data_IF_123381153539
#
_entry.id   IF_123381153539
#
_cell.length_a   1.000
_cell.length_b   1.000
_cell.length_c   1.000
_cell.angle_alpha   90.00
_cell.angle_beta   90.00
_cell.angle_gamma   90.00
#
_symmetry.space_group_name_H-M   'P 1'
#
loop_
_entity.id
_entity.type
_entity.pdbx_description
1 polymer ?
#
# COMPACT_ATOMS: atom_id res chain seq x y z
N UNK A 1 -44.56 -13.67 11.17
CA UNK A 1 -44.00 -12.00 11.56
C UNK A 1 -42.62 -12.08 11.14
N UNK A 2 -42.26 -11.21 10.10
CA UNK A 2 -41.48 -11.38 9.57
C UNK A 2 -40.41 -10.42 10.11
N UNK A 3 -39.33 -11.22 10.74
CA UNK A 3 -37.98 -9.45 10.20
C UNK A 3 -36.87 -9.75 9.12
N UNK A 4 -36.99 -8.88 8.34
CA UNK A 4 -36.47 -8.83 7.25
C UNK A 4 -34.94 -7.82 7.63
N UNK A 5 -33.78 -8.37 7.59
CA UNK A 5 -32.34 -7.47 6.79
C UNK A 5 -31.59 -7.08 8.00
N UNK A 6 -30.37 -7.76 8.01
CA UNK A 6 -29.17 -6.14 7.98
C UNK A 6 -27.91 -7.10 6.80
N UNK A 7 -27.96 -6.20 5.64
CA UNK A 7 -26.81 -7.00 4.89
C UNK A 7 -26.18 -5.49 4.96
N UNK A 8 -24.83 -5.54 5.70
CA UNK A 8 -23.77 -4.42 5.64
C UNK A 8 -22.98 -4.55 6.88
N UNK A 9 -22.35 -5.77 5.83
CA UNK A 9 -20.87 -5.57 7.15
C UNK A 9 -19.60 -4.83 5.96
N UNK A 10 -19.70 -3.67 5.47
CA UNK A 10 -18.95 -2.52 5.33
C UNK A 10 -17.55 -2.81 5.66
N UNK A 11 -16.83 -4.05 4.55
CA UNK A 11 -15.58 -4.94 5.01
C UNK A 11 -14.53 -3.90 5.09
N UNK A 12 -14.60 -2.79 5.96
CA UNK A 12 -13.49 -1.89 6.69
C UNK A 12 -12.42 -3.08 7.38
N UNK A 13 -11.60 -3.36 6.53
CA UNK A 13 -10.07 -4.16 7.16
C UNK A 13 -9.65 -3.51 8.26
N UNK A 14 -9.71 -3.81 8.71
CA UNK A 14 -9.34 -3.42 10.23
C UNK A 14 -7.45 -3.94 10.25
N UNK A 15 -6.97 -2.33 10.47
CA UNK A 15 -5.60 -3.02 10.66
C UNK A 15 -5.08 -1.93 12.17
N UNK A 16 -4.40 -2.72 12.31
CA UNK A 16 -3.79 -2.84 13.70
C UNK A 16 -3.04 -1.54 13.83
N UNK A 17 -3.26 -0.57 15.11
CA UNK A 17 -2.96 0.83 15.07
C UNK A 17 -1.30 0.93 14.59
N UNK A 18 -0.45 -0.22 15.30
CA UNK A 18 0.86 -0.37 15.59
C UNK A 18 1.53 -0.97 13.66
N UNK A 19 0.61 -0.75 12.76
CA UNK A 19 0.75 -1.70 11.35
C UNK A 19 0.47 -0.89 10.37
N UNK A 20 -0.22 0.28 10.80
CA UNK A 20 -0.58 1.07 9.95
C UNK A 20 1.18 2.00 9.45
N UNK A 21 0.79 2.14 8.30
CA UNK A 21 1.64 3.32 7.48
C UNK A 21 0.92 4.24 7.25
N UNK A 22 1.44 5.37 7.25
CA UNK A 22 1.24 6.77 6.68
C UNK A 22 0.79 7.11 5.67
N UNK A 23 -0.51 7.47 4.84
CA UNK A 23 -0.42 8.18 3.27
C UNK A 23 -1.01 9.30 3.44
N UNK A 24 -0.81 10.27 4.34
CA UNK A 24 -0.76 11.46 4.58
C UNK A 24 0.61 12.32 5.22
N UNK A 25 1.78 11.70 5.00
CA UNK A 25 3.14 11.70 5.52
C UNK A 25 3.32 13.63 5.60
N UNK A 26 2.88 14.34 4.76
CA UNK A 26 2.99 15.58 4.55
C UNK A 26 2.56 16.32 5.93
N UNK A 27 1.17 15.55 6.27
CA UNK A 27 0.49 16.62 7.44
C UNK A 27 0.91 17.14 8.25
N UNK A 28 2.10 16.52 8.86
CA UNK A 28 2.45 17.73 9.62
C UNK A 28 3.37 18.60 9.14
N UNK A 29 2.99 18.99 7.72
CA UNK A 29 3.82 20.27 7.54
C UNK A 29 2.68 21.55 8.10
N UNK A 30 3.71 22.83 8.33
CA UNK A 30 2.42 23.87 9.00
C UNK A 30 1.25 24.50 8.30
N UNK A 31 1.28 24.03 6.82
CA UNK A 31 0.42 24.16 6.33
C UNK A 31 -0.75 22.89 5.57
N UNK A 32 -0.47 22.28 6.20
CA UNK A 32 -1.65 20.93 6.36
C UNK A 32 -2.49 20.79 6.31
N UNK A 33 -3.87 20.78 5.40
CA UNK A 33 -5.40 20.69 4.95
C UNK A 33 -5.75 19.69 5.77
N UNK A 34 -5.11 18.74 6.54
CA UNK A 34 -5.40 16.98 6.91
C UNK A 34 -6.55 17.02 7.56
N UNK A 35 -7.60 16.49 6.68
CA UNK A 35 -8.84 16.19 7.35
C UNK A 35 -9.52 14.69 6.40
N UNK A 36 -10.33 14.12 7.43
CA UNK A 36 -11.23 12.90 6.95
C UNK A 36 -11.00 12.89 4.97
N UNK A 37 -11.72 14.33 4.43
CA UNK A 37 -12.17 14.44 3.10
C UNK A 37 -10.76 14.44 3.04
N UNK A 38 -9.92 15.11 2.83
CA UNK A 38 -8.88 14.93 2.26
C UNK A 38 -7.73 13.61 2.51
N UNK A 39 -7.95 12.59 3.12
CA UNK A 39 -7.43 11.32 3.77
C UNK A 39 -8.49 10.68 2.73
N UNK A 40 -9.46 10.71 2.23
CA UNK A 40 -10.40 9.73 1.65
C UNK A 40 -10.16 9.93 0.15
N UNK A 41 -9.90 11.25 -0.06
CA UNK A 41 -9.44 11.76 -1.68
C UNK A 41 -8.22 11.02 -2.15
N UNK A 42 -7.39 10.72 -1.36
CA UNK A 42 -6.40 9.94 -1.75
C UNK A 42 -6.20 8.17 -1.61
N UNK A 43 -7.61 8.30 -1.96
CA UNK A 43 -8.13 6.58 -1.93
C UNK A 43 -7.32 5.59 -0.41
N UNK A 44 -7.13 6.39 0.51
CA UNK A 44 -6.88 5.71 1.44
C UNK A 44 -7.82 5.33 2.77
N UNK A 45 -7.31 4.85 3.67
CA UNK A 45 -8.44 4.34 4.83
C UNK A 45 -8.76 5.47 5.87
N UNK A 46 -9.44 5.71 6.21
CA UNK A 46 -9.25 6.75 7.58
C UNK A 46 -9.72 6.65 8.92
N UNK A 47 -9.56 6.73 10.07
CA UNK A 47 -9.75 6.18 11.27
C UNK A 47 -9.94 7.86 12.43
N UNK A 48 -11.54 7.40 12.96
CA UNK A 48 -11.79 8.77 13.68
C UNK A 48 -11.62 8.35 15.49
N UNK A 49 -10.58 8.26 15.19
CA UNK A 49 -9.81 7.75 16.88
C UNK A 49 -9.30 9.25 17.12
N UNK A 50 -9.14 10.03 17.92
CA UNK A 50 -9.06 11.26 18.68
C UNK A 50 -7.43 11.60 19.10
N UNK A 51 -7.07 10.32 18.83
CA UNK A 51 -5.77 10.71 19.53
C UNK A 51 -4.58 11.06 18.43
N UNK A 52 -4.19 12.49 18.80
CA UNK A 52 -3.02 13.11 17.48
C UNK A 52 -1.60 11.84 17.27
N UNK A 53 -1.33 11.12 17.97
CA UNK A 53 -0.34 10.50 18.21
C UNK A 53 -0.49 8.78 17.11
N UNK A 54 -1.62 9.14 17.19
CA UNK A 54 -2.07 7.51 15.66
C UNK A 54 -2.15 8.15 14.69
N UNK A 55 -1.21 7.03 13.54
CA UNK A 55 -1.80 7.35 12.33
C UNK A 55 -3.51 7.26 11.45
N UNK A 56 -4.53 8.42 11.83
CA UNK A 56 -5.45 8.43 11.54
C UNK A 56 -5.88 7.78 9.99
N UNK A 57 -5.01 8.78 9.21
CA UNK A 57 -4.75 8.19 7.77
C UNK A 57 -3.82 6.77 7.11
N UNK A 58 -4.47 6.05 6.55
CA UNK A 58 -3.08 5.17 6.62
C UNK A 58 -3.64 4.06 5.09
N UNK A 59 -2.21 3.47 4.07
CA UNK A 59 -2.70 3.14 3.52
C UNK A 59 -3.77 1.62 3.57
N UNK A 60 -4.41 1.56 2.49
CA UNK A 60 -5.31 0.31 2.44
C UNK A 60 -3.87 -1.23 2.33
N UNK A 61 -4.45 -2.09 3.26
CA UNK A 61 -3.48 -3.39 3.00
C UNK A 61 -3.05 -3.77 2.17
N UNK A 62 -3.99 -3.71 1.09
CA UNK A 62 -3.73 -4.47 -0.27
C UNK A 62 -3.42 -3.30 -1.46
N UNK A 63 -2.99 -2.20 -0.94
CA UNK A 63 -2.27 -1.28 -1.72
C UNK A 63 -0.48 -1.65 -2.12
N UNK A 64 -0.17 -1.43 -3.38
CA UNK A 64 1.35 -2.19 -3.75
C UNK A 64 0.79 -3.07 -4.78
N UNK A 65 2.16 -3.63 -4.73
CA UNK A 65 2.30 -4.76 -6.32
C UNK A 65 1.72 -6.01 -5.79
N UNK A 66 1.51 -6.85 -6.76
CA UNK A 66 1.24 -7.83 -7.23
C UNK A 66 2.48 -9.06 -7.97
N UNK A 67 2.79 -10.11 -7.26
CA UNK A 67 3.74 -10.77 -8.16
C UNK A 67 2.97 -11.48 -9.54
N UNK A 68 3.74 -11.27 -10.42
CA UNK A 68 3.22 -11.74 -12.08
C UNK A 68 3.97 -13.44 -12.03
N UNK A 69 3.13 -14.43 -12.77
CA UNK A 69 4.27 -15.70 -12.65
C UNK A 69 5.36 -15.95 -13.17
N UNK A 70 6.00 -14.67 -13.44
CA UNK A 70 7.18 -15.01 -14.34
C UNK A 70 8.29 -14.66 -13.26
N UNK A 71 8.43 -15.82 -12.64
CA UNK A 71 10.07 -15.83 -11.65
C UNK A 71 10.87 -16.27 -12.31
N UNK A 72 11.93 -15.54 -12.38
CA UNK A 72 12.89 -15.82 -13.66
C UNK A 72 14.56 -15.79 -13.01
N UNK A 73 14.93 -17.69 -12.94
CA UNK A 73 16.39 -17.59 -12.41
C UNK A 73 17.14 -16.92 -13.14
N UNK A 74 18.03 -16.43 -12.39
CA UNK A 74 19.35 -15.79 -12.95
C UNK A 74 20.89 -16.36 -11.89
N UNK A 75 21.83 -15.77 -12.95
CA UNK A 75 23.20 -16.22 -12.55
C UNK A 75 23.67 -16.16 -11.18
N UNK A 76 22.92 -15.34 -10.74
CA UNK A 76 23.46 -14.87 -9.53
C UNK A 76 21.71 -13.84 -8.44
N UNK A 77 20.77 -14.98 -8.68
CA UNK A 77 19.87 -14.70 -8.19
C UNK A 77 18.49 -14.89 -8.90
N UNK A 78 17.24 -14.35 -8.36
CA UNK A 78 16.07 -14.36 -8.99
C UNK A 78 15.27 -12.66 -9.18
N UNK A 79 14.94 -12.94 -10.75
CA UNK A 79 13.90 -11.46 -11.26
C UNK A 79 12.40 -11.92 -10.86
N UNK A 80 12.00 -11.43 -10.15
CA UNK A 80 10.31 -10.94 -10.55
C UNK A 80 9.55 -9.60 -11.27
N UNK A 81 8.70 -10.03 -11.83
CA UNK A 81 7.89 -8.76 -12.59
C UNK A 81 6.95 -8.78 -11.64
N UNK A 82 6.32 -7.78 -11.12
CA UNK A 82 5.18 -7.21 -10.39
C UNK A 82 4.58 -6.09 -11.03
N UNK A 83 3.51 -6.26 -10.81
CA UNK A 83 2.38 -5.45 -11.57
C UNK A 83 1.69 -4.43 -10.36
N UNK A 84 1.53 -3.15 -10.88
CA UNK A 84 0.68 -2.43 -9.40
C UNK A 84 -1.02 -3.33 -9.05
N UNK A 85 -1.32 -3.04 -8.11
CA UNK A 85 -2.64 -3.80 -7.82
C UNK A 85 -3.35 -2.86 -8.26
N UNK A 86 -4.02 -2.71 -9.39
CA UNK A 86 -5.34 -2.33 -10.04
C UNK A 86 -6.58 -1.91 -9.25
N UNK A 87 -7.02 -2.66 -8.49
CA UNK A 87 -7.91 -2.86 -7.85
C UNK A 87 -8.26 -1.79 -6.63
N UNK A 88 -7.24 -1.16 -6.39
CA UNK A 88 -7.07 -0.26 -5.40
C UNK A 88 -6.62 0.74 -6.30
N UNK A 89 -7.28 1.96 -6.00
CA UNK A 89 -6.74 3.40 -6.79
C UNK A 89 -5.68 4.05 -5.96
N UNK A 90 -4.62 4.93 -6.69
CA UNK A 90 -3.51 5.16 -6.30
C UNK A 90 -3.81 6.38 -5.61
N UNK A 91 -2.90 6.42 -4.32
CA UNK A 91 -2.52 7.86 -4.03
C UNK A 91 -1.39 8.93 -4.70
N UNK A 92 -1.47 8.25 -5.56
CA UNK A 92 0.03 9.17 -6.47
C UNK A 92 -0.92 9.40 -7.67
N UNK A 93 -0.76 10.76 -8.62
CA UNK A 93 -0.79 10.88 -9.47
C UNK A 93 -0.21 9.88 -10.53
N UNK A 94 0.72 9.87 -10.48
CA UNK A 94 1.38 8.82 -12.08
C UNK A 94 1.91 8.01 -11.28
N UNK A 95 1.46 6.90 -10.78
CA UNK A 95 1.78 5.65 -10.66
C UNK A 95 2.55 4.44 -11.30
N UNK A 96 3.99 4.13 -11.18
CA UNK A 96 4.54 3.41 -12.04
C UNK A 96 4.01 1.93 -11.79
N UNK A 97 3.53 1.44 -13.09
CA UNK A 97 2.46 0.15 -13.34
C UNK A 97 3.20 -1.02 -13.24
N UNK A 98 4.20 -1.18 -13.69
CA UNK A 98 5.33 -2.22 -13.73
C UNK A 98 6.16 -1.74 -13.36
N UNK A 99 6.99 -2.75 -12.09
CA UNK A 99 7.96 -3.00 -12.08
C UNK A 99 8.53 -4.46 -11.99
N UNK A 100 10.21 -4.06 -11.75
CA UNK A 100 11.18 -5.64 -11.97
C UNK A 100 11.70 -5.58 -10.67
N UNK A 101 11.44 -6.70 -9.67
CA UNK A 101 12.48 -6.96 -8.60
C UNK A 101 13.42 -7.91 -9.11
N UNK A 102 14.86 -7.57 -9.01
CA UNK A 102 15.86 -8.03 -8.86
C UNK A 102 16.68 -8.42 -7.64
N UNK A 103 16.30 -9.80 -7.30
CA UNK A 103 17.45 -10.26 -6.05
C UNK A 103 18.53 -10.72 -6.36
N UNK A 104 19.75 -10.84 -5.61
CA UNK A 104 21.19 -11.02 -5.62
C UNK A 104 21.29 -11.60 -4.77
N UNK A 105 21.99 -12.91 -4.47
CA UNK A 105 22.79 -13.73 -3.22
C UNK A 105 24.08 -12.90 -3.39
N UNK A 106 24.66 -11.40 -3.19
CA UNK A 106 25.82 -11.16 -3.66
C UNK A 106 26.81 -11.82 -2.82
N UNK A 107 26.77 -12.29 -1.23
CA UNK A 107 27.44 -12.84 -0.67
C UNK A 107 26.72 -13.76 -0.19
N UNK A 108 27.01 -14.77 0.51
CA UNK A 108 26.63 -15.86 1.84
C UNK A 108 25.76 -15.18 2.95
N UNK A 109 26.28 -14.03 3.41
CA UNK A 109 25.58 -12.46 4.32
C UNK A 109 24.78 -11.56 3.92
N UNK A 110 24.72 -11.35 2.38
CA UNK A 110 24.39 -9.99 1.90
C UNK A 110 23.47 -10.71 0.32
N UNK A 111 22.73 -10.05 0.95
CA UNK A 111 21.22 -10.12 -0.25
C UNK A 111 20.97 -8.24 -0.39
N UNK A 112 21.16 -8.35 -2.27
CA UNK A 112 21.02 -7.08 -2.79
C UNK A 112 19.58 -7.03 -3.37
N UNK A 113 18.56 -6.59 -3.22
CA UNK A 113 17.48 -6.07 -4.13
C UNK A 113 17.10 -5.03 -5.24
N UNK A 114 17.05 -4.82 -5.78
CA UNK A 114 16.67 -3.49 -6.82
C UNK A 114 14.89 -3.52 -6.95
N UNK A 115 13.92 -2.86 -7.20
CA UNK A 115 13.20 -2.28 -8.11
C UNK A 115 12.93 -1.34 -8.70
N UNK A 116 12.86 -1.60 -10.30
CA UNK A 116 13.31 -0.84 -11.33
C UNK A 116 12.07 -0.38 -12.56
N UNK A 117 12.15 0.08 -13.39
CA UNK A 117 10.73 -0.21 -14.35
C UNK A 117 12.30 -0.37 -15.88
N UNK A 118 11.81 -0.81 -16.55
CA UNK A 118 12.35 -1.36 -18.10
C UNK A 118 11.84 0.30 -19.15
N UNK A 119 12.48 0.88 -19.18
CA UNK A 119 11.95 2.37 -20.27
C UNK A 119 11.90 1.69 -21.98
#
# INVERSE_FOLDING_TARGET
>A
MSVVGNPSRDQRQEVAVTDRIDCYPEAEAKYSNFSKDACLARNCLFDDITDPSVIQCYLRPTYGYLLQQDVQQTATGIRLRLQRNQAIASPFLEPIENVVLDVQYYTNDIIRFKLFQFH
#
